data_IF_190504553010
#
_entry.id   IF_190504553010
#
_cell.length_a   1.000
_cell.length_b   1.000
_cell.length_c   1.000
_cell.angle_alpha   90.00
_cell.angle_beta   90.00
_cell.angle_gamma   90.00
#
_symmetry.space_group_name_H-M   'P 1'
#
loop_
_entity.id
_entity.type
_entity.pdbx_description
1 polymer ?
#
# COMPACT_ATOMS: atom_id res chain seq x y z
N UNK A 1 22.89 2.36 20.52
CA UNK A 1 23.35 3.41 19.56
C UNK A 1 24.73 2.81 18.69
N UNK A 2 25.46 2.47 19.43
CA UNK A 2 27.06 2.14 18.04
C UNK A 2 26.85 1.27 17.40
N UNK A 3 26.30 0.06 17.17
CA UNK A 3 25.89 -1.25 16.42
C UNK A 3 25.14 -0.88 15.39
N UNK A 4 23.74 -0.18 15.35
CA UNK A 4 23.19 0.60 14.19
C UNK A 4 23.86 1.58 13.19
N UNK A 5 24.23 2.54 14.13
CA UNK A 5 25.45 4.02 13.36
C UNK A 5 26.61 2.68 12.68
N UNK A 6 27.15 2.26 13.41
CA UNK A 6 28.08 1.28 12.45
C UNK A 6 27.71 0.34 11.15
N UNK A 7 26.38 -0.38 11.21
CA UNK A 7 26.13 -0.73 10.43
C UNK A 7 25.90 0.13 9.10
N UNK A 8 24.99 1.18 9.31
CA UNK A 8 24.84 2.46 8.38
C UNK A 8 25.95 3.06 7.96
N UNK A 9 27.49 2.95 8.59
CA UNK A 9 28.74 3.53 7.92
C UNK A 9 29.16 2.32 7.23
N UNK A 10 28.79 1.41 7.32
CA UNK A 10 29.31 0.35 6.58
C UNK A 10 28.60 0.31 4.63
N UNK A 11 27.25 0.19 5.12
CA UNK A 11 26.83 0.33 3.85
C UNK A 11 26.81 2.02 2.99
N UNK A 12 27.23 2.64 3.65
CA UNK A 12 27.87 4.04 2.91
C UNK A 12 28.79 3.82 2.52
N UNK A 13 29.96 2.92 2.44
CA UNK A 13 31.11 2.50 2.35
C UNK A 13 30.90 2.54 0.53
N UNK A 14 31.54 2.81 -0.57
CA UNK A 14 31.58 3.04 -1.67
C UNK A 14 32.00 1.66 -2.21
N UNK A 15 32.93 0.98 -1.55
CA UNK A 15 33.54 -0.73 -1.76
C UNK A 15 33.21 -1.51 -1.17
N UNK A 16 31.99 -1.65 -0.59
CA UNK A 16 31.25 -2.66 0.75
C UNK A 16 30.75 -3.84 -0.31
N UNK A 17 31.49 -4.83 -0.03
CA UNK A 17 32.20 -5.83 -0.45
C UNK A 17 31.06 -6.65 -0.58
N UNK A 18 29.82 -6.83 0.01
CA UNK A 18 28.80 -7.50 0.29
C UNK A 18 27.76 -7.14 -0.67
N UNK A 19 27.09 -7.86 -0.95
CA UNK A 19 25.95 -7.87 -2.57
C UNK A 19 24.94 -7.48 -1.61
N UNK A 20 23.99 -6.90 -2.16
CA UNK A 20 22.90 -5.80 -1.43
C UNK A 20 21.67 -6.82 -0.37
N UNK A 21 21.62 -7.82 -0.91
CA UNK A 21 20.82 -8.94 -1.02
C UNK A 21 21.00 -9.89 0.61
N UNK A 22 22.91 -9.88 0.75
CA UNK A 22 23.09 -10.52 1.66
C UNK A 22 23.43 -9.47 2.21
N UNK A 23 23.16 -8.03 2.92
CA UNK A 23 22.70 -7.02 4.06
C UNK A 23 21.35 -7.17 4.81
N UNK A 24 20.39 -8.00 4.01
CA UNK A 24 18.90 -8.04 4.28
C UNK A 24 18.80 -9.48 5.66
N UNK A 25 18.34 -9.08 6.46
CA UNK A 25 18.60 -9.28 7.83
C UNK A 25 16.72 -9.78 8.07
N UNK A 26 16.74 -11.64 7.71
CA UNK A 26 15.33 -11.74 7.95
C UNK A 26 14.98 -12.31 8.98
N UNK A 27 16.03 -12.33 10.60
CA UNK A 27 15.82 -12.66 11.21
C UNK A 27 15.11 -11.47 12.15
N UNK A 28 15.30 -10.16 11.95
CA UNK A 28 14.84 -8.90 12.43
C UNK A 28 13.74 -8.28 11.45
N UNK A 29 14.30 -8.75 10.28
CA UNK A 29 12.75 -8.43 9.51
C UNK A 29 11.09 -9.73 9.92
N UNK A 30 11.65 -10.84 10.74
CA UNK A 30 10.68 -11.46 11.05
C UNK A 30 10.37 -11.25 12.70
N UNK A 31 11.38 -10.62 13.53
CA UNK A 31 10.84 -9.87 14.73
C UNK A 31 10.21 -8.84 14.66
N UNK A 32 10.55 -8.15 13.46
CA UNK A 32 9.75 -6.90 13.35
C UNK A 32 8.38 -6.84 13.06
N UNK A 33 8.30 -7.84 11.95
CA UNK A 33 6.69 -7.91 12.00
C UNK A 33 6.04 -8.86 12.96
N UNK A 34 6.38 -10.05 13.89
CA UNK A 34 5.59 -10.18 14.80
C UNK A 34 5.43 -9.20 15.65
N UNK A 35 5.81 -7.98 16.28
CA UNK A 35 6.04 -6.96 17.09
C UNK A 35 4.75 -6.23 16.26
N UNK A 36 4.73 -5.88 15.10
CA UNK A 36 3.73 -5.06 14.29
C UNK A 36 2.72 -5.74 14.10
N UNK A 37 2.27 -7.50 14.46
CA UNK A 37 1.08 -8.07 14.07
C UNK A 37 0.29 -8.10 15.84
N UNK A 38 0.59 -7.64 16.56
CA UNK A 38 0.19 -7.16 18.02
C UNK A 38 -0.73 -6.06 18.04
N UNK A 39 -1.97 -6.40 17.72
CA UNK A 39 -2.81 -5.35 17.38
C UNK A 39 -3.48 -4.11 18.65
N UNK A 40 -2.75 -4.61 19.92
CA UNK A 40 -2.87 -3.74 21.38
C UNK A 40 -1.57 -2.97 21.55
N UNK A 41 -0.41 -3.64 21.04
CA UNK A 41 0.53 -2.84 21.25
C UNK A 41 0.80 -1.76 20.17
N UNK A 42 0.44 -2.30 18.80
CA UNK A 42 0.25 -0.99 17.65
C UNK A 42 -0.97 0.02 18.08
N UNK A 43 -1.86 -0.44 18.67
CA UNK A 43 -3.12 0.43 18.29
C UNK A 43 -2.67 1.64 20.06
N UNK A 44 -1.68 0.56 20.83
CA UNK A 44 -1.76 1.97 21.66
C UNK A 44 -0.42 2.66 21.76
N UNK A 45 0.45 2.79 20.56
CA UNK A 45 1.46 3.32 20.61
C UNK A 45 2.71 2.56 21.06
N UNK A 46 2.68 1.45 21.21
CA UNK A 46 3.70 0.46 22.24
C UNK A 46 4.36 -0.32 21.63
N UNK A 47 4.87 0.20 20.54
CA UNK A 47 6.01 0.10 19.27
C UNK A 47 7.55 -0.15 19.95
N UNK A 48 7.74 -1.03 19.93
CA UNK A 48 9.45 -0.89 20.45
C UNK A 48 9.98 0.25 19.64
N UNK A 49 10.76 0.85 20.36
CA UNK A 49 11.60 2.11 19.56
C UNK A 49 12.63 1.91 18.76
N UNK A 50 13.03 -0.05 19.16
CA UNK A 50 14.16 -0.15 17.80
C UNK A 50 12.92 0.02 16.50
N UNK A 51 11.78 -0.51 16.00
CA UNK A 51 11.06 -0.06 15.14
C UNK A 51 11.54 0.43 13.81
N UNK A 52 10.96 1.98 14.23
CA UNK A 52 11.38 3.16 14.19
C UNK A 52 12.73 3.35 13.65
N UNK A 53 13.68 3.14 14.88
CA UNK A 53 15.10 3.86 14.50
C UNK A 53 16.10 2.71 14.02
N UNK A 54 15.53 1.44 13.51
CA UNK A 54 16.32 0.37 12.41
C UNK A 54 15.32 0.68 11.14
N UNK A 55 14.35 1.16 10.80
CA UNK A 55 14.26 1.95 9.57
C UNK A 55 14.56 3.23 9.14
N UNK A 56 14.47 3.98 10.15
CA UNK A 56 15.30 4.99 10.19
C UNK A 56 16.62 5.51 9.44
N UNK A 57 17.52 4.32 10.19
CA UNK A 57 18.72 4.48 9.95
C UNK A 57 19.48 3.32 9.26
N UNK A 58 18.86 2.29 8.86
CA UNK A 58 19.34 0.83 8.27
C UNK A 58 17.98 0.29 7.09
N UNK A 59 17.00 1.03 6.87
CA UNK A 59 16.14 1.11 6.09
C UNK A 59 16.34 -0.86 4.71
N UNK A 60 17.57 -0.43 3.97
CA UNK A 60 18.18 -2.09 3.23
C UNK A 60 18.41 -3.50 4.53
N UNK A 61 18.24 -3.01 5.63
CA UNK A 61 18.02 -4.80 6.61
C UNK A 61 17.18 -5.32 6.87
N UNK A 62 15.83 -4.50 6.05
CA UNK A 62 14.65 -5.40 6.49
C UNK A 62 14.39 -5.41 4.96
N UNK A 63 13.66 -6.56 4.66
CA UNK A 63 12.62 -6.92 3.82
C UNK A 63 11.70 -5.85 3.72
N UNK A 64 11.01 -6.08 2.60
CA UNK A 64 10.15 -5.08 1.55
C UNK A 64 8.81 -5.50 2.56
N UNK A 65 8.61 -6.57 2.82
CA UNK A 65 7.22 -6.84 3.63
C UNK A 65 7.05 -6.29 4.90
N UNK A 66 8.88 -6.19 5.47
CA UNK A 66 8.64 -5.52 6.93
C UNK A 66 8.56 -4.27 6.97
N UNK A 67 9.11 -3.58 5.80
CA UNK A 67 8.77 -1.76 5.54
C UNK A 67 7.66 -1.92 5.39
N UNK A 68 6.99 -2.30 4.65
CA UNK A 68 5.35 -2.15 4.17
C UNK A 68 4.65 -1.99 5.56
N UNK A 69 4.81 -3.20 6.34
CA UNK A 69 4.07 -3.26 7.66
C UNK A 69 4.14 -2.50 8.55
N UNK A 70 5.70 -1.74 8.80
CA UNK A 70 5.78 -0.53 9.76
C UNK A 70 5.03 0.55 9.17
N UNK A 71 5.28 0.85 7.86
CA UNK A 71 4.30 2.31 7.19
C UNK A 71 3.16 1.72 7.67
N UNK A 72 2.58 0.68 7.41
CA UNK A 72 0.95 0.56 7.47
C UNK A 72 0.29 0.86 8.77
N UNK A 73 1.31 0.55 9.73
CA UNK A 73 1.17 0.32 11.44
C UNK A 73 1.61 1.82 12.20
N UNK A 74 2.69 2.39 11.46
CA UNK A 74 3.27 3.86 12.01
C UNK A 74 3.01 4.94 11.22
N UNK A 75 2.41 5.15 9.80
CA UNK A 75 2.47 6.15 9.42
C UNK A 75 1.47 6.24 8.90
N UNK A 76 0.36 5.97 8.82
CA UNK A 76 -0.91 6.06 8.25
C UNK A 76 -2.24 6.39 9.05
N UNK A 77 -1.55 6.43 10.35
CA UNK A 77 -2.79 6.75 11.61
C UNK A 77 -3.26 5.22 12.08
N UNK A 78 -3.77 5.27 13.32
CA UNK A 78 -4.41 4.18 13.92
C UNK A 78 -5.36 3.40 13.10
N UNK A 79 -6.26 4.19 12.63
CA UNK A 79 -7.36 3.25 12.16
C UNK A 79 -7.20 2.48 10.93
N UNK A 80 -6.07 2.92 10.25
CA UNK A 80 -5.44 2.20 9.07
C UNK A 80 -4.80 0.89 9.52
N UNK A 81 -3.68 1.33 10.62
CA UNK A 81 -3.10 0.37 11.18
C UNK A 81 -4.07 -0.57 12.19
N UNK A 82 -5.02 -0.88 12.48
CA UNK A 82 -5.74 -1.73 12.61
C UNK A 82 -6.79 -2.32 11.38
N UNK A 83 -7.20 -1.90 10.23
CA UNK A 83 -7.69 -1.99 9.10
C UNK A 83 -6.67 -2.86 8.67
N UNK A 84 -5.76 -2.72 8.38
CA UNK A 84 -4.30 -3.41 8.05
C UNK A 84 -4.20 -5.02 8.46
N UNK A 85 -4.04 -4.70 9.83
CA UNK A 85 -4.24 -5.71 10.86
C UNK A 85 -5.19 -7.01 10.59
N UNK A 86 -6.49 -6.66 10.77
CA UNK A 86 -7.48 -6.94 10.87
C UNK A 86 -8.30 -7.96 9.46
N UNK A 87 -7.71 -6.68 8.37
CA UNK A 87 -7.26 -7.50 6.81
C UNK A 87 -6.39 -8.59 6.85
N UNK A 88 -5.22 -8.55 7.19
CA UNK A 88 -4.26 -9.80 7.64
C UNK A 88 -4.82 -10.59 8.52
N UNK A 89 -5.96 -11.05 9.00
CA UNK A 89 -6.40 -11.86 10.21
C UNK A 89 -7.83 -12.51 9.05
N UNK A 90 -8.07 -11.86 7.92
CA UNK A 90 -9.57 -12.43 7.57
C UNK A 90 -9.16 -13.58 7.14
N UNK A 91 -10.17 -14.60 6.95
CA UNK A 91 -9.89 -15.88 7.00
C UNK A 91 -9.66 -16.20 5.27
N UNK A 92 -9.39 -16.83 4.62
CA UNK A 92 -8.60 -17.15 3.45
C UNK A 92 -9.09 -17.70 2.73
N UNK A 93 -10.73 -18.44 3.09
CA UNK A 93 -11.62 -19.25 2.77
C UNK A 93 -12.87 -18.03 2.62
N UNK A 94 -13.12 -17.04 3.03
CA UNK A 94 -13.60 -16.17 2.56
C UNK A 94 -13.19 -14.82 1.73
N UNK A 95 -12.20 -14.79 1.45
CA UNK A 95 -11.54 -14.16 0.44
C UNK A 95 -11.12 -15.30 -0.63
N UNK A 96 -11.56 -16.17 -0.62
CA UNK A 96 -11.44 -17.38 -1.71
C UNK A 96 -13.03 -16.98 -2.23
N UNK A 97 -13.77 -16.72 -1.37
CA UNK A 97 -15.10 -16.81 -1.59
C UNK A 97 -15.67 -15.29 -2.17
N UNK A 98 -15.55 -14.27 -1.92
CA UNK A 98 -15.34 -13.17 -2.25
C UNK A 98 -14.81 -12.97 -3.91
N UNK A 99 -13.64 -13.37 -4.18
CA UNK A 99 -12.97 -13.20 -5.35
C UNK A 99 -13.52 -14.51 -6.22
N UNK A 100 -14.50 -15.26 -6.09
CA UNK A 100 -15.34 -16.22 -6.83
C UNK A 100 -16.60 -15.25 -7.18
N UNK A 101 -17.19 -14.72 -5.98
CA UNK A 101 -18.45 -13.85 -6.38
C UNK A 101 -18.40 -12.39 -6.98
N UNK A 102 -17.03 -11.83 -7.36
CA UNK A 102 -16.61 -10.52 -7.73
C UNK A 102 -16.34 -11.07 -9.27
N UNK A 103 -15.57 -12.24 -9.80
CA UNK A 103 -15.83 -12.82 -10.83
C UNK A 103 -17.22 -12.90 -11.56
N UNK A 104 -18.16 -13.74 -10.78
CA UNK A 104 -19.62 -14.12 -11.21
C UNK A 104 -20.14 -12.87 -11.50
N UNK A 105 -20.05 -11.58 -10.32
CA UNK A 105 -20.35 -10.67 -10.87
C UNK A 105 -19.58 -9.63 -12.03
N UNK A 106 -18.74 -9.98 -12.47
CA UNK A 106 -17.78 -9.23 -13.62
C UNK A 106 -18.64 -10.13 -15.13
N UNK A 107 -19.16 -10.93 -15.23
CA UNK A 107 -20.02 -11.85 -16.17
C UNK A 107 -21.41 -11.40 -16.35
N UNK A 108 -21.60 -10.46 -15.54
CA UNK A 108 -23.11 -10.31 -15.22
C UNK A 108 -23.93 -9.83 -16.41
N UNK A 109 -23.12 -9.13 -17.43
CA UNK A 109 -23.77 -8.59 -18.54
C UNK A 109 -23.98 -9.81 -19.86
N UNK A 110 -23.47 -10.90 -19.32
CA UNK A 110 -23.57 -12.12 -20.71
C UNK A 110 -24.80 -13.07 -19.60
N UNK A 111 -25.17 -12.56 -18.51
CA UNK A 111 -26.39 -13.55 -17.68
C UNK A 111 -27.78 -13.14 -18.17
N UNK A 112 -28.30 -14.13 -17.47
CA UNK A 112 -30.26 -13.77 -17.38
C UNK A 112 -29.95 -12.84 -16.28
N UNK A 113 -31.28 -12.41 -15.92
CA UNK A 113 -31.65 -11.57 -14.70
C UNK A 113 -31.56 -12.29 -13.30
N UNK A 114 -32.46 -13.29 -13.67
CA UNK A 114 -32.56 -14.32 -12.42
C UNK A 114 -30.66 -14.66 -11.92
N UNK A 115 -29.94 -14.97 -12.72
CA UNK A 115 -28.36 -15.71 -12.41
C UNK A 115 -27.63 -14.09 -12.36
N UNK A 116 -28.28 -13.24 -12.59
CA UNK A 116 -27.18 -11.62 -12.31
C UNK A 116 -27.87 -11.26 -10.87
N UNK A 117 -28.71 -11.51 -10.27
CA UNK A 117 -29.17 -11.43 -9.24
C UNK A 117 -28.69 -12.28 -7.66
N UNK A 118 -28.59 -13.23 -8.69
CA UNK A 118 -27.80 -14.35 -7.56
C UNK A 118 -26.71 -14.08 -7.61
N UNK A 119 -25.61 -13.73 -8.59
CA UNK A 119 -24.54 -13.28 -8.74
C UNK A 119 -24.26 -12.09 -7.25
N UNK A 120 -24.92 -11.20 -7.85
CA UNK A 120 -25.28 -10.16 -6.46
C UNK A 120 -25.10 -10.10 -5.25
N UNK A 121 -26.73 -11.32 -4.73
CA UNK A 121 -26.64 -11.52 -3.54
C UNK A 121 -25.52 -12.62 -2.70
N UNK A 122 -24.47 -13.42 -3.49
CA UNK A 122 -23.30 -14.14 -3.89
C UNK A 122 -21.79 -12.84 -3.12
N UNK A 123 -21.77 -11.94 -3.88
CA UNK A 123 -20.96 -10.94 -3.63
C UNK A 123 -21.53 -10.48 -2.17
N UNK A 124 -22.90 -9.67 -2.08
CA UNK A 124 -23.23 -8.77 -0.64
C UNK A 124 -23.21 -9.69 0.46
N UNK A 125 -23.44 -11.15 0.50
CA UNK A 125 -23.19 -12.22 1.31
C UNK A 125 -21.73 -12.79 1.82
N UNK A 126 -21.04 -12.27 0.55
CA UNK A 126 -19.43 -13.08 0.82
C UNK A 126 -18.48 -11.54 1.17
N UNK A 127 -19.42 -10.09 1.20
CA UNK A 127 -18.78 -9.20 1.78
C UNK A 127 -18.97 -8.87 3.46
N UNK A 128 -20.41 -8.92 3.44
CA UNK A 128 -20.78 -9.09 4.81
C UNK A 128 -20.16 -9.88 5.78
N UNK A 129 -19.88 -11.07 5.13
CA UNK A 129 -18.88 -12.17 5.99
C UNK A 129 -17.60 -11.88 6.84
N UNK A 130 -16.76 -11.33 5.67
CA UNK A 130 -15.55 -10.30 5.81
C UNK A 130 -15.72 -9.68 7.06
N UNK A 131 -16.76 -8.86 6.94
CA UNK A 131 -17.36 -7.38 7.71
C UNK A 131 -17.67 -7.74 8.94
N UNK A 132 -18.14 -9.23 9.47
CA UNK A 132 -18.63 -9.62 10.59
C UNK A 132 -17.04 -9.98 11.08
N UNK A 133 -15.89 -10.49 10.46
CA UNK A 133 -14.78 -10.32 11.41
C UNK A 133 -14.43 -9.17 11.73
N UNK A 134 -14.73 -8.27 11.33
CA UNK A 134 -13.85 -6.98 11.30
C UNK A 134 -14.45 -6.19 12.78
N UNK A 135 -13.85 -5.30 13.38
CA UNK A 135 -14.05 -4.57 14.58
C UNK A 135 -14.29 -3.32 14.28
N UNK A 136 -15.29 -2.56 13.81
CA UNK A 136 -15.65 -0.74 13.26
C UNK A 136 -14.83 -0.59 11.78
N UNK A 137 -15.19 0.31 11.51
CA UNK A 137 -15.52 0.68 9.91
C UNK A 137 -13.90 1.67 9.77
N UNK A 138 -13.44 1.20 8.92
CA UNK A 138 -12.44 2.61 7.95
C UNK A 138 -13.47 3.40 7.49
N UNK A 139 -13.79 4.68 8.19
CA UNK A 139 -13.94 5.74 7.33
C UNK A 139 -13.52 5.87 5.64
N UNK A 140 -14.43 6.25 4.73
CA UNK A 140 -14.06 6.90 3.49
C UNK A 140 -14.30 8.11 3.02
N UNK A 141 -13.67 8.81 2.36
CA UNK A 141 -14.03 9.83 1.52
C UNK A 141 -14.77 9.77 -0.09
N UNK A 142 -15.82 10.13 -0.59
CA UNK A 142 -15.92 9.89 -1.87
C UNK A 142 -15.88 10.72 -2.40
N UNK A 143 -14.57 10.51 -3.54
CA UNK A 143 -14.21 11.65 -4.65
C UNK A 143 -14.78 11.06 -5.62
N UNK A 144 -15.26 12.22 -6.41
CA UNK A 144 -16.14 11.93 -8.10
C UNK A 144 -14.99 12.55 -8.77
N UNK A 145 -14.44 11.85 -9.50
CA UNK A 145 -13.70 12.25 -11.00
C UNK A 145 -13.61 11.93 -12.12
N UNK A 146 -13.61 12.60 -13.13
CA UNK A 146 -13.82 12.53 -14.61
C UNK A 146 -12.76 11.61 -15.44
N UNK A 147 -12.90 10.47 -16.09
CA UNK A 147 -11.82 10.36 -16.98
C UNK A 147 -11.85 11.11 -18.41
N UNK A 148 -10.29 11.32 -18.25
CA UNK A 148 -9.88 11.29 -19.87
C UNK A 148 -8.52 13.17 -19.71
N UNK A 149 -9.06 14.40 -20.28
CA UNK A 149 -7.80 15.22 -19.88
C UNK A 149 -8.19 15.71 -18.72
N UNK A 150 -7.18 16.44 -18.28
CA UNK A 150 -6.76 17.13 -16.60
C UNK A 150 -7.19 16.14 -15.87
N UNK A 151 -7.10 14.64 -15.66
CA UNK A 151 -6.78 13.61 -14.66
C UNK A 151 -5.40 14.09 -13.29
N UNK A 152 -5.18 14.47 -14.13
CA UNK A 152 -3.60 14.98 -13.14
C UNK A 152 -3.76 15.91 -12.46
N UNK A 153 -4.48 16.54 -13.11
CA UNK A 153 -4.83 18.10 -12.16
C UNK A 153 -5.75 17.95 -11.40
N UNK A 154 -7.07 17.06 -11.27
CA UNK A 154 -7.82 16.37 -10.38
C UNK A 154 -7.39 15.37 -9.45
N UNK A 155 -6.35 14.85 -9.84
CA UNK A 155 -5.42 13.93 -8.82
C UNK A 155 -4.61 14.99 -7.90
N UNK A 156 -3.94 16.08 -8.21
CA UNK A 156 -3.57 17.32 -7.76
C UNK A 156 -4.38 17.88 -6.14
N UNK A 157 -5.42 18.24 -6.80
CA UNK A 157 -6.56 18.63 -5.81
C UNK A 157 -7.05 17.68 -4.65
N UNK A 158 -7.26 16.57 -5.57
CA UNK A 158 -7.80 15.43 -4.48
C UNK A 158 -6.44 15.14 -3.53
N UNK A 159 -5.11 15.24 -3.46
CA UNK A 159 -3.97 15.05 -2.98
C UNK A 159 -4.39 16.88 -1.98
N UNK A 160 -4.35 17.97 -2.56
CA UNK A 160 -4.37 18.75 -1.53
C UNK A 160 -5.56 18.55 -0.29
N UNK A 161 -6.86 17.69 -0.79
CA UNK A 161 -7.75 18.19 0.18
C UNK A 161 -7.35 16.82 0.94
N UNK A 162 -6.69 15.68 0.33
CA UNK A 162 -6.77 14.28 1.16
C UNK A 162 -5.80 13.75 1.92
N UNK A 163 -4.36 14.34 1.19
CA UNK A 163 -3.20 13.86 1.79
C UNK A 163 -2.88 14.03 3.71
N UNK A 164 -3.58 14.95 3.98
CA UNK A 164 -3.07 15.20 5.58
C UNK A 164 -4.65 14.35 6.40
N UNK A 165 -5.24 13.68 6.37
CA UNK A 165 -6.68 13.19 6.23
C UNK A 165 -6.14 11.44 6.84
N UNK A 166 -6.63 10.31 7.57
CA UNK A 166 -6.18 9.41 8.18
C UNK A 166 -7.62 8.58 7.31
N UNK A 167 -8.66 9.28 6.56
CA UNK A 167 -9.77 8.68 5.70
C UNK A 167 -9.32 7.67 4.89
N UNK A 168 -9.95 6.56 4.39
CA UNK A 168 -10.03 5.97 3.24
C UNK A 168 -9.76 7.21 1.97
N UNK A 169 -9.71 6.83 1.10
CA UNK A 169 -10.06 7.93 -0.56
C UNK A 169 -10.71 6.57 -1.11
N UNK A 170 -12.10 6.89 -1.56
CA UNK A 170 -12.88 5.59 -2.22
C UNK A 170 -13.06 6.82 -4.09
N UNK A 171 -12.70 6.62 -4.62
CA UNK A 171 -13.00 7.24 -6.20
C UNK A 171 -14.23 6.95 -7.03
N UNK A 172 -15.22 7.78 -7.42
CA UNK A 172 -16.07 7.45 -8.20
C UNK A 172 -15.96 7.97 -9.61
N UNK A 173 -15.79 7.34 -10.66
CA UNK A 173 -15.30 7.67 -12.50
C UNK A 173 -17.36 8.95 -12.36
N UNK A 174 -17.66 9.92 -12.67
CA UNK A 174 -18.71 10.00 -13.06
C UNK A 174 -18.94 9.55 -13.91
N UNK A 175 -20.28 9.56 -14.23
CA UNK A 175 -20.81 8.70 -15.18
C UNK A 175 -20.73 7.07 -15.54
N UNK A 176 -19.99 6.06 -14.63
CA UNK A 176 -19.98 5.27 -14.25
C UNK A 176 -20.80 4.38 -13.22
N UNK A 177 -21.11 3.45 -13.51
CA UNK A 177 -21.59 2.68 -12.09
C UNK A 177 -20.60 1.40 -12.02
N UNK A 178 -20.23 2.18 -10.67
CA UNK A 178 -18.88 1.48 -10.03
C UNK A 178 -18.50 2.25 -8.35
N UNK A 179 -18.02 1.26 -7.99
CA UNK A 179 -17.66 1.71 -6.31
C UNK A 179 -16.62 0.90 -5.90
N UNK A 180 -15.97 1.71 -4.86
CA UNK A 180 -15.01 0.74 -3.89
C UNK A 180 -13.48 0.81 -4.44
N UNK A 181 -12.97 -0.32 -3.94
CA UNK A 181 -11.60 -0.45 -4.07
C UNK A 181 -10.70 -0.48 -5.83
N UNK A 182 -11.59 -1.65 -6.20
CA UNK A 182 -10.89 -2.04 -7.80
C UNK A 182 -11.35 -0.66 -8.32
N UNK A 183 -12.29 0.22 -8.11
CA UNK A 183 -12.40 1.69 -9.02
C UNK A 183 -11.22 2.57 -8.27
N UNK A 184 -10.71 2.68 -7.28
CA UNK A 184 -9.69 3.66 -6.62
C UNK A 184 -8.93 2.83 -7.19
N UNK A 185 -8.25 2.01 -7.47
CA UNK A 185 -7.03 1.00 -7.87
C UNK A 185 -6.68 1.60 -9.02
N UNK A 186 -7.92 1.63 -10.00
CA UNK A 186 -8.30 2.10 -11.49
C UNK A 186 -7.70 3.69 -11.70
N UNK A 187 -8.34 4.22 -10.81
CA UNK A 187 -7.91 5.72 -10.70
C UNK A 187 -6.15 6.03 -10.31
N UNK A 188 -5.87 5.17 -9.09
CA UNK A 188 -4.41 5.47 -9.01
C UNK A 188 -3.30 5.06 -10.42
N UNK A 189 -3.70 3.99 -10.64
CA UNK A 189 -3.40 3.54 -12.18
C UNK A 189 -3.17 4.23 -13.32
N UNK A 190 -4.27 5.05 -13.83
CA UNK A 190 -4.45 5.81 -14.80
C UNK A 190 -3.14 7.08 -14.77
N UNK A 191 -3.21 8.25 -13.51
CA UNK A 191 -2.79 8.87 -12.68
C UNK A 191 -0.96 8.38 -13.04
N UNK A 192 -0.97 7.47 -12.50
CA UNK A 192 0.50 6.76 -12.71
C UNK A 192 0.73 6.44 -14.11
N UNK A 193 0.27 6.23 -15.17
CA UNK A 193 0.13 6.04 -16.83
C UNK A 193 0.29 7.89 -16.88
N UNK A 194 -0.44 8.57 -16.55
CA UNK A 194 -0.20 9.87 -16.99
C UNK A 194 1.01 10.51 -16.46
N UNK A 195 1.72 10.36 -15.18
CA UNK A 195 2.94 11.10 -14.53
C UNK A 195 3.90 10.44 -15.19
N UNK A 196 3.75 8.84 -16.03
CA UNK A 196 4.95 8.22 -16.97
C UNK A 196 5.17 9.02 -18.04
N UNK A 197 4.03 9.20 -18.63
CA UNK A 197 4.45 9.83 -19.70
C UNK A 197 4.43 11.60 -19.81
N UNK A 198 5.09 11.99 -18.42
CA UNK A 198 5.44 13.26 -18.22
C UNK A 198 7.13 12.94 -18.38
N UNK A 199 7.44 11.81 -18.14
CA UNK A 199 9.00 11.68 -18.25
C UNK A 199 10.16 12.27 -19.09
N UNK A 200 9.48 12.56 -19.96
CA UNK A 200 9.65 13.16 -21.24
C UNK A 200 8.33 14.46 -21.13
N UNK A 201 8.86 15.84 -20.76
CA UNK A 201 9.80 16.68 -20.98
C UNK A 201 10.70 16.99 -19.21
N UNK A 202 10.28 16.03 -18.24
CA UNK A 202 10.63 15.90 -16.92
C UNK A 202 10.96 14.66 -16.09
N UNK A 203 12.47 14.55 -16.16
CA UNK A 203 12.77 13.70 -15.84
C UNK A 203 12.61 13.02 -14.51
N UNK A 204 11.29 12.66 -14.37
CA UNK A 204 11.06 12.20 -13.11
C UNK A 204 11.34 11.02 -12.24
N UNK A 205 11.91 9.92 -13.53
CA UNK A 205 12.17 8.51 -13.61
C UNK A 205 13.51 8.27 -13.52
N UNK A 206 14.37 7.07 -12.60
CA UNK A 206 15.34 6.99 -12.78
C UNK A 206 15.50 5.43 -13.70
N UNK A 207 16.17 5.28 -14.97
CA UNK A 207 16.70 4.04 -15.86
C UNK A 207 17.27 3.40 -14.76
N UNK A 208 16.19 1.58 -14.65
CA UNK A 208 16.80 1.02 -14.01
C UNK A 208 18.27 0.57 -14.87
N UNK A 209 18.84 0.11 -13.58
CA UNK A 209 20.60 -0.17 -13.96
C UNK A 209 21.33 0.88 -14.01
N UNK A 210 21.45 1.98 -13.61
CA UNK A 210 22.17 3.33 -13.44
C UNK A 210 22.42 3.23 -12.17
N UNK A 211 23.30 2.56 -11.30
CA UNK A 211 23.49 2.88 -10.03
C UNK A 211 24.60 4.07 -9.83
N UNK A 212 25.13 5.04 -9.29
CA UNK A 212 25.64 6.11 -9.28
C UNK A 212 26.90 5.41 -8.14
N UNK A 213 27.77 5.12 -8.19
CA UNK A 213 28.76 4.87 -7.15
C UNK A 213 28.65 5.40 -5.86
N UNK A 214 27.99 5.31 -4.47
CA UNK A 214 28.05 5.94 -3.56
C UNK A 214 26.52 6.31 -3.38
N UNK A 215 25.84 5.96 -4.27
CA UNK A 215 24.22 6.36 -3.58
C UNK A 215 23.48 4.77 -4.16
N UNK A 216 23.19 4.06 -3.10
CA UNK A 216 22.77 3.09 -2.79
C UNK A 216 21.62 4.07 -3.02
N UNK A 217 20.06 4.27 -3.80
CA UNK A 217 19.09 4.66 -3.22
C UNK A 217 18.51 4.02 -1.74
N UNK A 218 18.34 4.41 -1.04
CA UNK A 218 17.51 4.02 0.30
C UNK A 218 16.62 3.72 -0.75
N UNK A 219 16.19 2.01 -0.45
CA UNK A 219 15.04 0.93 -0.40
C UNK A 219 13.77 1.56 0.25
N UNK A 220 13.59 3.20 -0.60
CA UNK A 220 12.06 3.71 -0.23
C UNK A 220 11.07 3.02 -0.93
N UNK A 221 9.94 2.97 -0.35
CA UNK A 221 8.92 2.70 -1.09
C UNK A 221 8.41 3.52 -2.98
N UNK A 222 9.02 4.27 -2.70
CA UNK A 222 8.87 5.17 -4.18
C UNK A 222 10.20 5.71 -4.89
N UNK A 223 10.09 5.22 -5.90
CA UNK A 223 11.41 5.59 -6.71
C UNK A 223 11.85 7.05 -6.31
N UNK A 224 13.36 7.00 -6.48
CA UNK A 224 14.38 7.85 -6.28
C UNK A 224 14.08 9.18 -7.53
N UNK A 225 13.36 10.27 -7.28
CA UNK A 225 13.17 11.22 -8.85
C UNK A 225 14.61 11.39 -9.30
N UNK A 226 14.55 11.09 -10.61
CA UNK A 226 15.45 11.50 -11.74
C UNK A 226 16.73 13.17 -10.96
N UNK A 227 17.45 13.09 -11.23
CA UNK A 227 18.63 14.53 -10.80
C UNK A 227 18.11 15.65 -12.37
#
# INVERSE_FOLDING_TARGET
AGAVSLLAVIHAMPDCPLPAHAMVSRKLSGKLRRQLGEALSVAAGATPAWCGRLADACPWLLELAGRERLTQCAALGLSHALFALQEAEVDPGLRRRLREAERAVAHVAQMGAEEAQRAHDRLFQAQEAIERQRVGDMRSDIARVLRGDGLLEQARELMAVHAGVTRALEVQFVGEAGFGRGVTQGFYTAVALELQRLDDPCPLWRPSGLSPPGLTPPALLFPAPGA
#
